data_IF_365601017001
#
_entry.id   IF_365601017001
#
_cell.length_a   1.000
_cell.length_b   1.000
_cell.length_c   1.000
_cell.angle_alpha   90.00
_cell.angle_beta   90.00
_cell.angle_gamma   90.00
#
_symmetry.space_group_name_H-M   'P 1'
#
loop_
_entity.id
_entity.type
_entity.pdbx_description
1 polymer ?
#
# COMPACT_ATOMS: atom_id res chain seq x y z
N UNK A 1 -38.29 -5.05 -66.94
CA UNK A 1 -37.51 -4.73 -66.18
C UNK A 1 -37.72 -5.40 -64.76
N UNK A 2 -36.50 -5.19 -63.68
CA UNK A 2 -36.20 -5.26 -62.82
C UNK A 2 -35.82 -6.90 -61.77
N UNK A 3 -34.51 -7.53 -62.53
CA UNK A 3 -33.53 -8.45 -62.21
C UNK A 3 -32.59 -7.62 -61.62
N UNK A 4 -31.94 -6.73 -62.26
CA UNK A 4 -30.59 -5.75 -61.82
C UNK A 4 -31.03 -5.32 -60.49
N UNK A 5 -32.37 -4.12 -60.89
CA UNK A 5 -32.38 -3.42 -59.67
C UNK A 5 -32.64 -4.34 -57.98
N UNK A 6 -33.42 -5.11 -58.06
CA UNK A 6 -33.16 -6.29 -56.83
C UNK A 6 -31.84 -6.59 -56.28
N UNK A 7 -31.33 -7.10 -57.65
CA UNK A 7 -30.29 -7.32 -57.14
C UNK A 7 -28.72 -6.77 -56.57
N UNK A 8 -28.80 -5.18 -57.28
CA UNK A 8 -28.35 -4.33 -56.25
C UNK A 8 -29.13 -3.94 -55.11
N UNK A 9 -29.97 -3.85 -54.95
CA UNK A 9 -30.75 -3.50 -53.61
C UNK A 9 -30.13 -4.69 -52.37
N UNK A 10 -30.06 -5.77 -52.85
CA UNK A 10 -29.50 -6.88 -52.28
C UNK A 10 -28.33 -6.70 -51.28
N UNK A 11 -27.50 -6.33 -52.73
CA UNK A 11 -25.90 -5.96 -52.40
C UNK A 11 -26.04 -5.11 -51.36
N UNK A 12 -26.52 -3.79 -51.45
CA UNK A 12 -26.97 -2.63 -50.64
C UNK A 12 -27.25 -2.68 -49.18
N UNK A 13 -28.04 -3.63 -48.96
CA UNK A 13 -28.69 -4.37 -47.67
C UNK A 13 -27.54 -5.39 -47.18
N UNK A 14 -27.05 -6.14 -47.89
CA UNK A 14 -25.54 -6.94 -47.30
C UNK A 14 -24.19 -6.09 -46.69
N UNK A 15 -24.00 -4.86 -47.55
CA UNK A 15 -23.04 -4.28 -47.00
C UNK A 15 -23.72 -3.12 -45.51
N UNK A 16 -24.86 -2.62 -45.69
CA UNK A 16 -25.16 -1.93 -44.43
C UNK A 16 -25.16 -2.91 -43.20
N UNK A 17 -25.63 -4.16 -43.44
CA UNK A 17 -25.34 -5.10 -42.11
C UNK A 17 -23.77 -5.30 -42.30
N UNK A 18 -23.08 -5.09 -42.76
CA UNK A 18 -21.87 -5.37 -42.41
C UNK A 18 -21.07 -4.06 -41.28
N UNK A 19 -21.62 -3.35 -42.18
CA UNK A 19 -21.43 -1.90 -41.28
C UNK A 19 -22.01 -2.26 -39.74
N UNK A 20 -22.82 -2.30 -39.87
CA UNK A 20 -23.82 -2.43 -38.81
C UNK A 20 -23.27 -3.86 -37.60
N UNK A 21 -22.93 -4.52 -37.87
CA UNK A 21 -22.03 -5.43 -37.40
C UNK A 21 -20.82 -4.96 -36.91
N UNK A 22 -19.86 -4.40 -37.54
CA UNK A 22 -18.77 -3.37 -37.17
C UNK A 22 -18.81 -2.64 -36.47
N UNK A 23 -19.60 -1.83 -36.38
CA UNK A 23 -20.33 -0.38 -35.35
C UNK A 23 -20.45 -1.23 -34.26
N UNK A 24 -21.38 -2.50 -34.24
CA UNK A 24 -21.70 -3.12 -32.81
C UNK A 24 -20.19 -3.76 -32.57
N UNK A 25 -19.37 -4.06 -32.85
CA UNK A 25 -18.08 -4.46 -32.12
C UNK A 25 -17.41 -3.56 -31.94
N UNK A 26 -17.35 -2.19 -32.19
CA UNK A 26 -16.52 -0.98 -31.63
C UNK A 26 -17.21 -0.35 -30.64
N UNK A 27 -18.56 -0.60 -30.36
CA UNK A 27 -19.28 -0.49 -29.81
C UNK A 27 -18.58 -0.79 -28.59
N UNK A 28 -18.66 -2.14 -28.27
CA UNK A 28 -18.68 -2.73 -27.42
C UNK A 28 -17.17 -2.80 -26.72
N UNK A 29 -16.08 -2.91 -27.73
CA UNK A 29 -15.00 -2.28 -26.98
C UNK A 29 -14.57 -1.19 -26.66
N UNK A 30 -15.11 -0.37 -26.96
CA UNK A 30 -15.14 1.15 -26.18
C UNK A 30 -16.32 1.19 -25.03
N UNK A 31 -16.97 0.48 -24.54
CA UNK A 31 -17.45 0.07 -23.17
C UNK A 31 -16.56 -0.85 -22.52
N UNK A 32 -16.01 -1.75 -23.00
CA UNK A 32 -14.80 -2.25 -22.16
C UNK A 32 -13.53 -1.17 -21.60
N UNK A 33 -13.11 -0.38 -22.49
CA UNK A 33 -12.23 0.52 -22.33
C UNK A 33 -12.64 1.82 -21.48
N UNK A 34 -13.89 2.12 -21.09
CA UNK A 34 -14.61 3.23 -20.71
C UNK A 34 -14.58 2.15 -19.11
N UNK A 35 -15.44 1.32 -19.37
CA UNK A 35 -15.32 0.27 -18.15
C UNK A 35 -13.79 0.16 -17.42
N UNK A 36 -12.78 0.01 -17.93
CA UNK A 36 -11.55 -0.26 -17.69
C UNK A 36 -10.58 1.00 -17.40
N UNK A 37 -11.00 2.28 -17.86
CA UNK A 37 -10.92 3.54 -17.36
C UNK A 37 -11.18 3.96 -16.12
N UNK A 38 -13.01 3.88 -16.31
CA UNK A 38 -13.13 4.04 -15.04
C UNK A 38 -12.94 3.65 -13.36
N UNK A 39 -12.27 1.95 -13.61
CA UNK A 39 -11.74 1.49 -12.51
C UNK A 39 -10.43 1.57 -12.00
N UNK A 40 -9.79 2.20 -12.85
CA UNK A 40 -8.47 2.67 -12.65
C UNK A 40 -8.55 4.14 -12.03
N UNK A 41 -9.25 4.64 -12.33
CA UNK A 41 -9.39 6.32 -11.47
C UNK A 41 -9.76 5.85 -10.42
N UNK A 42 -10.72 5.24 -10.23
CA UNK A 42 -11.34 4.58 -8.81
C UNK A 42 -10.24 4.23 -7.77
N UNK A 43 -9.63 3.25 -8.54
CA UNK A 43 -8.49 3.16 -7.39
C UNK A 43 -7.14 4.31 -7.21
N UNK A 44 -7.21 4.86 -8.10
CA UNK A 44 -6.58 5.90 -7.68
C UNK A 44 -7.43 7.50 -7.01
N UNK A 45 -8.21 7.31 -7.39
CA UNK A 45 -8.97 8.39 -6.02
C UNK A 45 -9.00 7.31 -5.01
N UNK A 46 -8.98 6.48 -4.91
CA UNK A 46 -9.43 5.99 -3.18
C UNK A 46 -7.97 6.34 -2.59
N UNK A 47 -6.84 5.82 -3.55
CA UNK A 47 -5.79 6.03 -3.01
C UNK A 47 -4.98 7.52 -2.46
N UNK A 48 -5.79 8.30 -3.16
CA UNK A 48 -5.72 10.14 -2.74
C UNK A 48 -6.32 10.48 -1.64
N UNK A 49 -7.44 10.02 -1.54
CA UNK A 49 -8.54 10.00 -0.30
C UNK A 49 -7.76 9.43 0.64
N UNK A 50 -6.94 8.51 0.93
CA UNK A 50 -6.25 7.70 1.67
C UNK A 50 -5.68 8.50 2.30
N UNK A 51 -4.60 9.08 1.33
CA UNK A 51 -3.24 9.93 1.90
C UNK A 51 -3.73 11.24 2.25
N UNK A 52 -4.54 11.91 1.69
CA UNK A 52 -5.51 13.30 2.16
C UNK A 52 -5.89 12.84 3.69
N UNK A 53 -6.67 12.12 3.80
CA UNK A 53 -7.39 11.71 5.03
C UNK A 53 -5.85 11.81 6.45
N UNK A 54 -5.30 10.76 6.01
CA UNK A 54 -3.55 10.80 6.69
C UNK A 54 -3.28 12.10 7.03
N UNK A 55 -3.28 12.69 6.28
CA UNK A 55 -2.64 14.12 6.13
C UNK A 55 -3.16 14.88 7.36
N UNK A 56 -4.64 14.97 7.01
CA UNK A 56 -5.63 15.57 7.60
C UNK A 56 -5.59 15.39 9.43
N UNK A 57 -5.79 13.65 9.75
CA UNK A 57 -6.07 13.27 11.20
C UNK A 57 -4.53 13.42 11.85
N UNK A 58 -3.47 14.00 11.41
CA UNK A 58 -2.01 14.01 11.89
C UNK A 58 -2.08 15.73 12.21
N UNK A 59 -2.59 16.09 12.07
CA UNK A 59 -2.62 17.55 12.61
C UNK A 59 -3.84 18.28 13.40
N UNK A 60 -4.31 17.25 14.28
CA UNK A 60 -5.43 17.58 15.24
C UNK A 60 -5.11 16.53 16.54
N UNK A 61 -4.40 15.65 16.03
CA UNK A 61 -4.35 14.93 17.56
C UNK A 61 -2.64 14.89 17.95
N UNK A 62 -2.59 16.03 19.53
CA UNK A 62 -1.50 16.57 19.72
C UNK A 62 -0.69 15.44 20.92
N UNK A 63 0.16 14.48 20.68
CA UNK A 63 0.24 13.39 20.99
C UNK A 63 1.29 14.12 22.67
N UNK A 64 1.05 13.53 23.89
CA UNK A 64 0.71 13.80 25.29
C UNK A 64 2.49 13.28 25.50
N UNK A 65 2.82 11.76 25.20
CA UNK A 65 3.91 11.76 25.11
C UNK A 65 4.78 10.62 24.00
N UNK A 66 6.01 11.59 23.50
CA UNK A 66 6.94 11.20 22.28
C UNK A 66 6.55 9.72 22.10
N UNK A 67 6.79 8.84 23.29
CA UNK A 67 7.07 7.42 22.72
C UNK A 67 5.83 6.96 22.27
N UNK A 68 4.66 6.92 22.64
CA UNK A 68 3.20 6.78 22.31
C UNK A 68 3.22 7.57 20.11
N UNK A 69 3.52 8.48 20.57
CA UNK A 69 3.97 8.96 19.07
C UNK A 69 4.61 7.99 18.13
N UNK A 70 5.54 7.80 18.46
CA UNK A 70 6.54 7.15 17.81
C UNK A 70 6.11 5.32 17.67
N UNK A 71 5.74 4.69 18.58
CA UNK A 71 4.44 3.98 18.44
C UNK A 71 3.66 3.70 17.77
N UNK A 72 2.72 4.69 17.67
CA UNK A 72 1.58 4.92 16.74
C UNK A 72 2.43 4.63 15.15
N UNK A 73 3.29 5.59 15.04
CA UNK A 73 3.80 5.65 13.57
C UNK A 73 4.43 4.19 12.85
N UNK A 74 5.07 3.65 14.10
CA UNK A 74 5.87 2.41 13.96
C UNK A 74 4.49 1.51 13.11
N UNK A 75 3.29 1.40 14.07
CA UNK A 75 2.22 0.75 13.84
C UNK A 75 1.15 0.90 12.27
N UNK A 76 1.49 2.15 12.12
CA UNK A 76 0.71 2.63 10.76
C UNK A 76 1.57 2.22 9.18
N UNK A 77 3.15 2.84 9.54
CA UNK A 77 3.92 2.00 8.53
C UNK A 77 3.50 0.48 8.36
N UNK A 78 3.51 -0.58 9.76
CA UNK A 78 3.30 -1.87 9.00
C UNK A 78 1.91 -1.65 8.56
N UNK A 79 0.99 -0.94 8.82
CA UNK A 79 -0.40 -1.39 8.25
C UNK A 79 -0.06 -0.97 6.94
N UNK A 80 0.17 -0.04 6.48
CA UNK A 80 0.27 0.40 5.11
C UNK A 80 1.33 -0.54 3.97
N UNK A 81 2.43 -1.04 4.61
CA UNK A 81 3.28 -2.29 4.11
C UNK A 81 2.03 -3.49 4.61
N UNK A 82 1.06 -3.64 5.17
CA UNK A 82 0.51 -4.89 4.81
C UNK A 82 -0.72 -4.51 3.60
N UNK A 83 -0.93 -3.59 3.31
CA UNK A 83 -1.73 -2.91 2.51
C UNK A 83 -1.36 -3.21 1.02
N UNK A 84 -0.20 -2.81 0.88
CA UNK A 84 0.87 -2.71 -0.11
C UNK A 84 0.95 -4.50 -0.67
N UNK A 85 1.38 -5.37 0.05
CA UNK A 85 1.06 -6.54 0.50
C UNK A 85 0.04 -7.31 -0.08
N UNK A 86 -1.43 -6.95 0.11
CA UNK A 86 -2.64 -7.26 -0.21
C UNK A 86 -2.18 -6.88 -1.53
N UNK A 87 -2.10 -5.39 -2.03
CA UNK A 87 -2.12 -5.21 -3.48
C UNK A 87 -1.49 -5.78 -4.72
N UNK A 88 -0.17 -6.30 -3.78
CA UNK A 88 0.66 -6.65 -4.57
C UNK A 88 0.21 -8.31 -5.19
N UNK A 89 -0.33 -9.02 -4.15
CA UNK A 89 -1.12 -10.41 -4.48
C UNK A 89 -1.95 -10.07 -5.78
N UNK A 90 -3.03 -9.12 -5.38
CA UNK A 90 -4.37 -8.80 -6.29
C UNK A 90 -3.24 -8.56 -7.89
N UNK A 91 -2.05 -7.98 -7.75
CA UNK A 91 -1.95 -7.72 -8.82
C UNK A 91 -0.68 -8.73 -9.41
N UNK A 92 -0.77 -9.87 -9.00
CA UNK A 92 0.10 -10.74 -9.22
C UNK A 92 1.73 -10.33 -9.12
N UNK A 93 2.13 -9.78 -8.29
CA UNK A 93 3.63 -8.95 -8.08
C UNK A 93 3.90 -9.89 -6.96
N UNK A 94 4.41 -11.37 -6.83
CA UNK A 94 4.55 -11.98 -5.69
C UNK A 94 6.18 -11.61 -5.07
N UNK A 95 6.91 -11.23 -6.20
CA UNK A 95 7.96 -11.17 -5.64
C UNK A 95 8.47 -10.04 -4.80
N UNK A 96 7.81 -8.78 -5.16
CA UNK A 96 7.42 -7.36 -4.12
C UNK A 96 6.42 -7.69 -2.92
N UNK A 97 5.48 -8.74 -3.23
CA UNK A 97 4.72 -8.93 -1.78
C UNK A 97 5.64 -9.61 -0.95
N UNK A 98 6.28 -10.78 -1.27
CA UNK A 98 7.46 -10.94 -0.15
C UNK A 98 8.33 -10.61 -0.01
N UNK A 99 8.97 -9.44 -0.56
CA UNK A 99 9.96 -8.45 -0.07
C UNK A 99 9.15 -7.92 0.70
N UNK A 100 8.08 -7.04 0.51
CA UNK A 100 7.31 -5.99 1.70
C UNK A 100 7.03 -6.84 2.85
N UNK A 101 6.34 -8.13 2.62
CA UNK A 101 6.02 -8.68 3.99
C UNK A 101 7.49 -9.56 4.85
N UNK A 102 8.14 -9.62 4.12
CA UNK A 102 9.44 -9.38 5.15
C UNK A 102 10.14 -8.36 5.80
N UNK A 103 10.15 -7.48 5.29
CA UNK A 103 10.02 -5.92 5.80
C UNK A 103 8.84 -6.00 6.99
N UNK A 104 7.93 -5.86 6.70
CA UNK A 104 7.13 -5.60 7.55
C UNK A 104 7.18 -6.36 9.08
N UNK A 105 7.73 -8.07 8.77
CA UNK A 105 8.05 -8.86 9.92
C UNK A 105 9.36 -8.77 10.76
N UNK A 106 10.08 -7.81 9.76
CA UNK A 106 11.47 -7.21 10.62
C UNK A 106 11.24 -6.40 11.40
N UNK A 107 10.53 -5.22 10.65
CA UNK A 107 9.64 -4.18 11.74
C UNK A 107 8.93 -4.39 13.05
N UNK A 108 7.94 -5.57 12.68
CA UNK A 108 7.41 -6.26 14.27
C UNK A 108 8.60 -6.70 15.23
N UNK A 109 9.40 -7.48 14.35
CA UNK A 109 10.57 -8.25 14.99
C UNK A 109 11.17 -7.12 16.04
N UNK A 110 11.89 -6.30 15.38
CA UNK A 110 12.46 -5.05 15.79
C UNK A 110 11.90 -4.32 17.57
N UNK A 111 10.47 -4.19 16.76
CA UNK A 111 9.66 -3.42 17.77
C UNK A 111 9.25 -4.07 19.01
N UNK A 112 9.04 -5.24 19.11
CA UNK A 112 8.90 -6.49 20.33
C UNK A 112 9.95 -6.37 20.92
N UNK A 113 11.22 -6.29 20.55
CA UNK A 113 12.01 -6.22 21.01
C UNK A 113 12.45 -5.02 22.09
N UNK A 114 11.83 -3.73 21.36
CA UNK A 114 12.09 -2.71 21.93
C UNK A 114 11.25 -2.23 22.95
N UNK A 115 10.03 -3.08 22.87
CA UNK A 115 8.73 -3.36 23.85
C UNK A 115 9.35 -3.85 24.93
N UNK A 116 10.21 -5.11 24.72
CA UNK A 116 10.47 -5.82 26.10
C UNK A 116 11.57 -4.85 26.99
N UNK A 117 12.32 -4.26 26.13
CA UNK A 117 13.76 -2.96 27.05
C UNK A 117 13.12 -2.14 27.58
N UNK A 118 11.85 -1.68 26.81
CA UNK A 118 10.80 -0.75 27.94
C UNK A 118 10.02 -1.20 28.46
N UNK A 119 9.46 -2.55 28.96
CA UNK A 119 9.04 -3.01 29.96
C UNK A 119 9.79 -3.39 31.11
N UNK A 120 11.13 -4.41 30.66
CA UNK A 120 11.86 -4.55 31.80
C UNK A 120 12.91 -3.37 32.62
N UNK A 121 13.02 -2.18 32.01
CA UNK A 121 13.68 -1.17 32.56
C UNK A 121 13.21 0.13 33.30
N UNK A 122 13.57 0.39 34.53
CA UNK A 122 13.28 1.73 35.13
C UNK A 122 13.07 2.87 34.30
N UNK A 123 14.09 3.27 33.05
CA UNK A 123 13.90 3.95 32.56
C UNK A 123 13.34 4.21 30.85
N UNK A 124 12.29 3.27 30.83
CA UNK A 124 11.29 2.99 30.08
C UNK A 124 11.47 2.61 28.90
N UNK A 125 10.92 4.10 27.93
CA UNK A 125 11.47 4.06 26.53
C UNK A 125 12.26 5.38 26.38
N UNK A 126 12.82 6.09 27.61
CA UNK A 126 13.82 6.58 27.44
C UNK A 126 15.66 5.78 27.41
N UNK A 127 14.78 4.41 28.11
CA UNK A 127 16.22 3.93 27.67
C UNK A 127 16.56 3.10 26.22
N UNK A 128 14.91 2.89 25.46
CA UNK A 128 14.79 2.60 24.18
C UNK A 128 15.77 3.90 23.55
N UNK A 129 15.36 4.82 23.70
CA UNK A 129 15.97 6.13 22.75
C UNK A 129 17.59 6.15 23.20
N UNK A 130 17.99 5.54 24.05
CA UNK A 130 19.39 5.87 24.00
C UNK A 130 19.70 3.85 23.69
N UNK A 131 19.21 2.99 23.34
CA UNK A 131 19.27 1.61 22.78
C UNK A 131 19.79 1.83 21.40
N UNK A 132 18.79 2.71 20.98
CA UNK A 132 18.87 2.91 19.28
C UNK A 132 19.37 3.87 19.24
N UNK A 133 20.07 5.06 20.00
CA UNK A 133 20.90 6.29 19.55
C UNK A 133 22.29 5.78 19.18
N UNK A 134 22.97 4.38 19.94
CA UNK A 134 24.17 4.19 20.48
C UNK A 134 24.60 2.68 19.10
N UNK A 135 25.14 3.26 18.30
CA UNK A 135 25.80 2.43 16.99
C UNK A 135 26.78 1.54 16.81
N UNK A 136 27.82 1.61 18.05
CA UNK A 136 29.11 1.72 18.58
C UNK A 136 29.52 0.84 19.74
N UNK A 137 29.15 -0.70 19.32
CA UNK A 137 29.18 -1.95 20.03
C UNK A 137 29.06 -3.23 19.01
N UNK A 138 29.85 -3.40 18.09
CA UNK A 138 30.40 -4.94 17.38
C UNK A 138 30.12 -5.63 18.47
N UNK A 139 29.22 -6.49 18.07
CA UNK A 139 28.89 -7.81 18.35
C UNK A 139 28.73 -8.77 19.69
N UNK A 140 28.84 -7.64 21.03
CA UNK A 140 29.29 -8.48 22.15
C UNK A 140 27.79 -7.53 23.30
N UNK A 141 26.81 -8.53 23.53
CA UNK A 141 25.61 -8.74 24.64
C UNK A 141 24.55 -7.41 24.65
N UNK A 142 23.54 -7.93 24.18
CA UNK A 142 22.52 -7.66 24.31
C UNK A 142 22.11 -6.83 25.72
N UNK A 143 22.74 -7.14 26.53
CA UNK A 143 22.43 -7.72 28.31
C UNK A 143 23.20 -6.36 28.38
N UNK A 144 24.46 -6.03 27.67
CA UNK A 144 25.52 -4.99 28.17
C UNK A 144 25.01 -3.56 27.12
N UNK A 145 24.59 -3.59 26.27
CA UNK A 145 24.06 -2.40 25.25
C UNK A 145 22.22 -2.24 26.13
N UNK A 146 21.50 -2.77 26.43
CA UNK A 146 20.78 -2.01 27.98
C UNK A 146 21.31 -1.70 29.50
N UNK A 147 22.23 -2.59 29.97
CA UNK A 147 22.31 -2.03 31.05
C UNK A 147 23.05 -0.39 30.43
N UNK A 148 23.82 0.04 29.79
CA UNK A 148 24.58 1.11 29.42
C UNK A 148 23.34 2.20 29.20
N UNK A 149 22.32 1.62 28.05
CA UNK A 149 21.12 2.56 28.20
C UNK A 149 20.54 3.11 29.22
N UNK A 150 20.51 2.69 30.06
CA UNK A 150 19.48 2.48 31.75
C UNK A 150 20.32 3.12 32.23
N UNK A 151 21.76 2.89 32.91
CA UNK A 151 22.50 4.20 32.95
C UNK A 151 22.32 5.32 32.76
N UNK A 152 21.80 5.65 31.43
CA UNK A 152 21.70 7.08 30.66
C UNK A 152 20.27 7.42 30.66
N UNK A 153 19.41 6.65 31.02
CA UNK A 153 18.16 6.76 31.33
C UNK A 153 17.67 7.78 32.43
N UNK A 154 18.28 7.39 33.50
CA UNK A 154 17.75 7.92 34.77
C UNK A 154 18.52 8.98 35.11
#
# INVERSE_FOLDING_TARGET
MDTSEENSDNVSLRDILNVVKNQGSTIISLQSQVSQSLNEIRQEVRGSTSQVQKLKSDTEFKWRFEGHRKQYNINSEVIEDLEQVSWAIDNAKLDYAKETLSSATEKLKKRNKLIKIADTSEGGWETVRQYENNPVASDSDDESKINRAESRAV
#
